data_IF_718245423229
#
_entry.id   IF_718245423229
#
_cell.length_a   1.000
_cell.length_b   1.000
_cell.length_c   1.000
_cell.angle_alpha   90.00
_cell.angle_beta   90.00
_cell.angle_gamma   90.00
#
_symmetry.space_group_name_H-M   'P 1'
#
loop_
_entity.id
_entity.type
_entity.pdbx_description
1 polymer ?
#
# COMPACT_ATOMS: atom_id res chain seq x y z
N UNK A 1 21.53 14.29 -26.77
CA UNK A 1 20.73 14.11 -25.13
C UNK A 1 19.62 14.11 -25.69
N UNK A 2 18.42 13.58 -26.21
CA UNK A 2 17.26 13.15 -26.45
C UNK A 2 16.33 13.22 -25.54
N UNK A 3 15.87 14.78 -24.90
CA UNK A 3 14.74 14.67 -23.44
C UNK A 3 13.99 14.44 -24.53
N UNK A 4 13.42 12.87 -24.40
CA UNK A 4 11.57 12.24 -25.26
C UNK A 4 10.54 13.09 -24.13
N UNK A 5 10.01 13.84 -25.03
CA UNK A 5 8.74 14.37 -24.54
C UNK A 5 7.90 13.39 -25.20
N UNK A 6 7.60 12.79 -23.98
CA UNK A 6 6.31 12.08 -23.61
C UNK A 6 4.54 12.87 -24.24
N UNK A 7 4.25 12.40 -25.35
CA UNK A 7 2.78 13.45 -25.22
C UNK A 7 1.74 13.11 -24.15
N UNK A 8 1.05 13.92 -23.98
CA UNK A 8 0.34 14.32 -22.48
C UNK A 8 -0.69 12.86 -22.77
N UNK A 9 -1.10 12.38 -23.47
CA UNK A 9 -2.19 11.83 -23.69
C UNK A 9 -2.17 9.96 -23.54
N UNK A 10 -0.52 9.39 -22.83
CA UNK A 10 -0.99 8.05 -22.46
C UNK A 10 -1.58 8.23 -21.28
N UNK A 11 -1.45 9.12 -20.45
CA UNK A 11 -1.70 9.36 -18.66
C UNK A 11 -2.83 9.67 -18.11
N UNK A 12 -3.89 9.44 -17.43
CA UNK A 12 -5.43 9.69 -17.04
C UNK A 12 -4.87 11.50 -16.06
N UNK A 13 -3.80 11.75 -15.76
CA UNK A 13 -3.55 12.93 -15.29
C UNK A 13 -2.40 14.01 -15.77
N UNK A 14 -1.78 13.68 -16.98
CA UNK A 14 -1.04 14.45 -17.91
C UNK A 14 -1.28 16.34 -17.53
N UNK A 15 -2.05 16.03 -17.64
CA UNK A 15 -2.94 18.04 -17.58
C UNK A 15 -2.32 18.52 -16.16
N UNK A 16 -2.05 17.41 -15.05
CA UNK A 16 -1.31 17.85 -13.66
C UNK A 16 0.12 18.83 -14.27
N UNK A 17 0.85 18.71 -15.47
CA UNK A 17 1.99 18.76 -15.15
C UNK A 17 1.81 20.16 -15.20
N UNK A 18 1.06 20.59 -15.55
CA UNK A 18 0.78 22.59 -15.19
C UNK A 18 0.62 22.98 -13.85
N UNK A 19 0.70 21.95 -13.04
CA UNK A 19 0.11 22.34 -11.39
C UNK A 19 1.79 22.59 -10.66
N UNK A 20 1.90 21.94 -9.30
CA UNK A 20 2.41 21.54 -8.83
C UNK A 20 3.24 20.38 -9.04
N UNK A 21 4.44 20.12 -9.33
CA UNK A 21 5.01 18.74 -9.42
C UNK A 21 4.66 17.57 -8.54
N UNK A 22 4.41 17.66 -7.08
CA UNK A 22 3.59 16.67 -6.37
C UNK A 22 2.57 16.15 -6.57
N UNK A 23 1.73 16.78 -7.52
CA UNK A 23 0.41 16.38 -8.57
C UNK A 23 0.79 15.16 -9.07
N UNK A 24 1.52 16.00 -9.92
CA UNK A 24 1.60 14.51 -11.26
C UNK A 24 2.17 13.56 -10.78
N UNK A 25 3.39 13.63 -9.91
CA UNK A 25 4.52 12.39 -9.47
C UNK A 25 3.37 11.17 -8.42
N UNK A 26 2.64 11.99 -7.93
CA UNK A 26 1.58 11.29 -6.62
C UNK A 26 0.60 10.53 -7.81
N UNK A 27 -0.27 11.07 -8.66
CA UNK A 27 -0.88 10.51 -9.65
C UNK A 27 -0.30 9.36 -10.70
N UNK A 28 0.68 9.77 -11.07
CA UNK A 28 2.01 8.81 -11.60
C UNK A 28 1.84 7.44 -10.84
N UNK A 29 2.08 7.77 -9.88
CA UNK A 29 2.62 6.56 -8.82
C UNK A 29 1.69 5.79 -8.48
N UNK A 30 0.33 6.12 -8.55
CA UNK A 30 -0.74 5.47 -8.09
C UNK A 30 -1.36 4.72 -9.82
N UNK A 31 -1.28 5.59 -10.69
CA UNK A 31 -1.65 4.88 -11.95
C UNK A 31 -0.36 3.86 -11.96
N UNK A 32 1.28 3.59 -11.59
CA UNK A 32 2.11 2.83 -11.91
C UNK A 32 1.90 1.67 -10.99
N UNK A 33 1.34 1.89 -9.52
CA UNK A 33 0.95 0.84 -8.67
C UNK A 33 -0.59 0.06 -8.69
N UNK A 34 -1.42 0.62 -9.90
CA UNK A 34 -2.38 -0.14 -9.49
C UNK A 34 -2.73 -1.33 -9.97
N UNK A 35 -1.82 -2.03 -10.99
CA UNK A 35 -1.72 -3.18 -11.17
C UNK A 35 -0.79 -3.96 -10.35
N UNK A 36 -0.23 -3.43 -9.98
CA UNK A 36 1.05 -4.61 -8.42
C UNK A 36 0.22 -4.56 -7.42
N UNK A 37 -0.21 -3.34 -6.60
CA UNK A 37 -0.82 -3.12 -5.36
C UNK A 37 -1.99 -1.73 -5.43
N UNK A 38 -3.13 -2.51 -5.49
CA UNK A 38 -4.56 -1.46 -5.38
C UNK A 38 -4.67 -1.22 -4.22
N UNK A 39 -4.05 -0.94 -3.05
CA UNK A 39 -3.65 -0.75 -1.59
C UNK A 39 -2.99 0.70 -1.72
N UNK A 40 -1.29 0.74 -2.53
CA UNK A 40 -0.21 1.72 -3.02
C UNK A 40 -1.15 2.80 -3.63
N UNK A 41 -1.83 2.23 -4.77
CA UNK A 41 -2.38 2.73 -5.32
C UNK A 41 -3.79 3.99 -4.53
N UNK A 42 -4.56 3.52 -3.60
CA UNK A 42 -5.78 4.47 -2.81
C UNK A 42 -4.84 4.85 -1.99
N UNK A 43 -3.94 4.58 -1.63
CA UNK A 43 -3.00 5.73 -0.43
C UNK A 43 -2.35 7.01 -0.99
N UNK A 44 -1.92 6.31 -2.84
CA UNK A 44 -1.58 7.73 -3.45
C UNK A 44 -2.56 8.57 -3.64
N UNK A 45 -3.52 7.85 -4.40
CA UNK A 45 -4.40 8.88 -4.49
C UNK A 45 -5.30 9.51 -3.27
N UNK A 46 -5.18 9.51 -2.01
CA UNK A 46 -5.62 9.69 -1.00
C UNK A 46 -4.36 11.17 -0.66
N UNK A 47 -2.97 10.69 -0.78
CA UNK A 47 -2.15 11.91 -0.60
C UNK A 47 -2.16 12.85 -1.81
N UNK A 48 -2.76 12.84 -3.18
CA UNK A 48 -2.94 13.29 -4.03
C UNK A 48 -4.19 14.11 -3.82
N UNK A 49 -5.73 13.90 -3.19
CA UNK A 49 -6.34 14.87 -2.79
C UNK A 49 -5.89 15.69 -1.28
N UNK A 50 -5.35 14.99 -0.55
CA UNK A 50 -4.61 15.88 0.40
C UNK A 50 -3.81 16.95 0.07
N UNK A 51 -2.95 16.89 -0.94
CA UNK A 51 -2.13 18.11 -1.62
C UNK A 51 -3.18 18.60 -2.14
N UNK A 52 -4.04 18.35 -2.91
CA UNK A 52 -4.69 19.52 -3.81
C UNK A 52 -5.64 20.54 -2.49
N UNK A 53 -6.35 19.57 -1.57
CA UNK A 53 -7.16 20.31 -0.50
C UNK A 53 -5.48 21.81 0.22
N UNK A 54 -4.85 20.93 0.33
CA UNK A 54 -3.75 21.73 0.86
C UNK A 54 -3.35 23.27 0.05
N UNK A 55 -3.00 22.99 -1.33
CA UNK A 55 -3.08 24.00 -2.38
C UNK A 55 -4.77 25.09 -2.39
N UNK A 56 -5.44 24.36 -2.04
CA UNK A 56 -6.75 25.11 -2.30
C UNK A 56 -6.83 26.52 -1.34
N UNK A 57 -6.55 25.55 -0.20
CA UNK A 57 -6.66 26.01 1.48
C UNK A 57 -5.63 26.88 1.07
N UNK A 58 -4.47 27.02 0.86
CA UNK A 58 -3.32 28.37 0.49
C UNK A 58 -3.82 29.34 -0.13
N UNK A 59 -4.05 28.94 -1.73
CA UNK A 59 -4.71 29.81 -2.38
C UNK A 59 -5.92 30.58 -2.11
N UNK A 60 -6.71 30.32 -1.11
CA UNK A 60 -7.92 30.72 -0.33
C UNK A 60 -7.07 31.85 0.80
N UNK A 61 -6.07 31.36 1.17
CA UNK A 61 -5.56 32.09 2.38
C UNK A 61 -6.33 31.58 4.25
N UNK A 62 -6.68 30.16 3.92
CA UNK A 62 -7.19 29.83 4.84
C UNK A 62 -6.12 28.64 5.63
N UNK A 63 -5.92 29.20 7.23
CA UNK A 63 -4.67 28.70 7.70
C UNK A 63 -4.98 27.31 7.68
N UNK A 64 -4.01 26.91 8.02
CA UNK A 64 -4.13 24.92 8.15
C UNK A 64 -2.34 25.20 8.22
N UNK A 65 -2.44 23.85 9.71
CA UNK A 65 -0.96 23.34 10.45
C UNK A 65 -0.91 22.14 10.40
N UNK A 66 -0.16 20.84 10.84
CA UNK A 66 0.38 19.76 11.38
C UNK A 66 -0.79 19.60 12.28
N UNK A 67 -1.24 19.77 13.22
CA UNK A 67 -2.90 19.54 13.77
C UNK A 67 -4.34 19.58 13.23
N UNK A 68 -4.15 20.35 11.98
CA UNK A 68 -5.74 20.49 11.28
C UNK A 68 -5.87 18.85 10.38
N UNK A 69 -6.92 18.53 10.90
CA UNK A 69 -7.06 16.95 10.27
C UNK A 69 -7.45 17.46 9.15
N UNK A 70 -7.62 16.52 8.15
CA UNK A 70 -7.91 16.39 6.41
C UNK A 70 -9.06 16.72 6.74
N UNK A 71 -9.94 16.33 7.68
CA UNK A 71 -11.56 16.51 7.51
C UNK A 71 -11.80 17.47 8.02
N UNK A 72 -11.11 18.35 9.12
CA UNK A 72 -11.54 19.70 9.19
C UNK A 72 -11.24 20.60 8.22
N UNK A 73 -9.68 20.20 7.18
CA UNK A 73 -9.40 21.46 6.18
C UNK A 73 -10.13 20.87 5.83
N UNK A 74 -10.70 20.01 4.82
CA UNK A 74 -12.32 19.95 4.02
C UNK A 74 -13.38 20.68 4.33
N UNK A 75 -13.66 20.60 5.66
CA UNK A 75 -15.03 21.76 6.16
C UNK A 75 -14.36 22.97 5.90
N UNK A 76 -13.41 23.29 6.18
CA UNK A 76 -13.01 25.23 6.26
C UNK A 76 -13.23 25.61 4.85
N UNK A 77 -12.20 24.62 3.91
CA UNK A 77 -12.22 24.73 2.47
C UNK A 77 -13.72 25.19 2.05
N UNK A 78 -14.86 24.01 2.59
CA UNK A 78 -16.26 24.18 1.75
C UNK A 78 -17.13 25.39 2.26
N UNK A 79 -17.02 25.31 3.75
CA UNK A 79 -17.42 26.85 4.51
C UNK A 79 -17.24 28.01 3.17
N UNK A 80 -15.64 28.45 2.95
CA UNK A 80 -15.62 29.06 1.95
C UNK A 80 -15.47 29.20 0.37
N UNK A 81 -15.77 28.43 -0.16
CA UNK A 81 -15.49 28.17 -1.00
C UNK A 81 -16.79 27.99 -2.05
N UNK A 82 -17.62 27.00 -0.62
CA UNK A 82 -19.24 26.89 -1.01
C UNK A 82 -18.86 25.66 -2.14
N UNK A 83 -17.99 24.76 -2.06
CA UNK A 83 -18.02 23.66 -3.47
C UNK A 83 -19.18 23.05 -3.61
N UNK A 84 -19.32 22.87 -4.92
CA UNK A 84 -20.36 21.64 -5.08
C UNK A 84 -20.54 20.27 -4.39
N UNK A 85 -21.65 19.45 -4.02
CA UNK A 85 -21.68 18.35 -3.01
C UNK A 85 -20.91 17.62 -3.83
N UNK A 86 -20.43 17.67 -4.72
CA UNK A 86 -20.09 16.40 -5.68
C UNK A 86 -18.44 16.16 -5.78
N UNK A 87 -17.63 17.98 -5.22
CA UNK A 87 -16.81 17.82 -5.53
C UNK A 87 -15.84 17.56 -3.69
N UNK A 88 -16.67 17.78 -2.99
CA UNK A 88 -16.77 17.61 -1.73
C UNK A 88 -16.69 16.27 -1.06
N UNK A 89 -17.60 15.61 -2.23
CA UNK A 89 -17.67 13.98 -1.95
C UNK A 89 -16.81 13.24 -2.66
N UNK A 90 -15.80 13.86 -3.83
CA UNK A 90 -14.97 13.39 -4.31
C UNK A 90 -13.49 13.15 -3.44
N UNK A 91 -13.17 14.38 -2.13
CA UNK A 91 -12.20 14.73 -1.50
C UNK A 91 -12.54 13.55 -0.36
N UNK A 92 -13.74 13.21 0.13
CA UNK A 92 -14.24 12.93 1.24
C UNK A 92 -14.21 10.67 1.18
N UNK A 93 -14.46 10.99 -0.14
CA UNK A 93 -14.47 9.60 -0.87
C UNK A 93 -13.03 9.08 -0.76
N UNK A 94 -11.73 9.54 -1.41
CA UNK A 94 -10.54 9.32 -1.72
C UNK A 94 -9.83 9.40 0.01
N UNK A 95 -10.31 9.96 1.05
CA UNK A 95 -9.89 9.89 2.04
C UNK A 95 -10.44 8.62 3.04
N UNK A 96 -12.16 8.22 2.53
CA UNK A 96 -12.13 7.12 2.88
C UNK A 96 -11.41 5.69 2.63
N UNK A 97 -11.64 5.74 1.60
CA UNK A 97 -11.19 4.77 0.84
C UNK A 97 -9.72 4.47 1.30
N UNK A 98 -9.30 5.42 0.99
CA UNK A 98 -7.38 5.78 1.42
C UNK A 98 -7.46 5.13 2.68
N UNK A 99 -8.05 5.63 3.75
CA UNK A 99 -7.87 5.07 5.26
C UNK A 99 -8.29 3.77 5.51
N UNK A 100 -9.05 3.27 4.56
CA UNK A 100 -9.74 2.12 4.36
C UNK A 100 -8.62 1.10 4.14
N UNK A 101 -8.00 1.46 2.61
CA UNK A 101 -6.84 0.71 2.28
C UNK A 101 -5.83 1.12 3.15
N UNK A 102 -5.41 1.78 4.16
CA UNK A 102 -4.23 1.67 5.55
C UNK A 102 -4.45 0.74 6.01
N UNK A 103 -5.92 0.32 6.81
CA UNK A 103 -6.13 -0.08 8.03
C UNK A 103 -6.23 -1.66 7.73
N UNK A 104 -6.97 -1.83 6.52
CA UNK A 104 -7.51 -3.21 6.10
C UNK A 104 -6.51 -3.51 4.83
N UNK A 105 -5.23 -4.56 5.52
CA UNK A 105 -4.68 -5.11 4.46
C UNK A 105 -5.32 -5.77 3.35
N UNK A 106 -6.29 -6.08 3.04
CA UNK A 106 -6.89 -6.12 1.70
C UNK A 106 -7.91 -5.32 0.47
N UNK A 107 -7.45 -4.58 -0.48
CA UNK A 107 -7.92 -3.95 -1.19
C UNK A 107 -8.32 -4.36 -2.52
N UNK A 108 -9.51 -4.28 -2.94
CA UNK A 108 -10.13 -4.69 -4.48
C UNK A 108 -9.24 -4.38 -5.56
N UNK A 109 -9.03 -4.81 -6.70
CA UNK A 109 -8.89 -3.72 -7.65
C UNK A 109 -9.56 -2.99 -8.25
N UNK A 110 -11.22 -3.51 -7.80
CA UNK A 110 -12.20 -2.74 -8.09
C UNK A 110 -12.41 -1.42 -7.46
N UNK A 111 -12.17 -1.71 -5.76
CA UNK A 111 -12.04 -0.33 -5.01
C UNK A 111 -11.17 0.62 -5.73
N UNK A 112 -9.51 -0.22 -6.27
CA UNK A 112 -8.47 0.64 -6.38
C UNK A 112 -9.27 1.68 -8.25
N UNK A 113 -9.96 1.07 -8.56
CA UNK A 113 -10.52 1.63 -10.18
C UNK A 113 -11.37 2.86 -9.95
N UNK A 114 -12.16 2.54 -8.93
CA UNK A 114 -13.63 3.27 -8.55
C UNK A 114 -12.57 4.44 -8.13
N UNK A 115 -11.98 4.41 -7.32
CA UNK A 115 -10.68 5.10 -6.65
C UNK A 115 -10.14 6.32 -7.94
N UNK A 116 -9.49 5.44 -8.64
CA UNK A 116 -8.93 5.92 -9.87
C UNK A 116 -9.70 7.03 -10.76
N UNK A 117 -10.90 6.86 -11.03
CA UNK A 117 -11.98 7.57 -11.73
C UNK A 117 -12.48 8.62 -10.46
N UNK A 118 -12.76 8.56 -9.61
CA UNK A 118 -12.96 9.78 -8.48
C UNK A 118 -11.81 10.68 -8.47
N UNK A 119 -10.34 10.14 -8.63
CA UNK A 119 -9.73 11.35 -8.46
C UNK A 119 -9.37 11.60 -9.54
N UNK A 120 -9.10 11.35 -10.75
CA UNK A 120 -10.00 12.04 -11.95
C UNK A 120 -10.44 12.87 -11.83
N UNK A 121 -11.97 12.66 -11.64
CA UNK A 121 -12.67 14.07 -11.44
C UNK A 121 -12.41 14.62 -10.55
N UNK A 122 -12.08 14.67 -9.61
CA UNK A 122 -11.13 15.43 -9.12
C UNK A 122 -10.12 16.30 -8.88
N UNK A 123 -9.38 15.60 -10.00
CA UNK A 123 -7.96 16.43 -10.81
C UNK A 123 -8.66 17.02 -11.89
N UNK A 124 -9.52 16.88 -12.94
CA UNK A 124 -10.25 17.65 -14.06
C UNK A 124 -10.82 18.94 -13.38
N UNK A 125 -11.63 18.72 -12.26
CA UNK A 125 -12.68 20.12 -11.68
C UNK A 125 -11.70 21.12 -11.11
N UNK A 126 -10.26 20.47 -10.52
CA UNK A 126 -9.02 21.03 -9.35
C UNK A 126 -8.55 21.96 -11.14
N UNK A 127 -8.37 21.26 -12.35
CA UNK A 127 -7.40 21.69 -13.37
C UNK A 127 -8.32 22.99 -14.25
N UNK A 128 -10.00 22.43 -14.42
CA UNK A 128 -10.48 24.13 -14.48
C UNK A 128 -10.68 24.82 -13.88
N UNK A 129 -10.30 24.45 -12.80
CA UNK A 129 -10.75 25.88 -11.37
C UNK A 129 -9.16 26.66 -11.54
N UNK A 130 -8.19 26.24 -11.15
CA UNK A 130 -6.73 26.53 -10.67
C UNK A 130 -6.40 26.76 -12.44
N UNK A 131 -6.33 26.03 -13.39
CA UNK A 131 -5.09 25.92 -14.58
C UNK A 131 -5.48 27.30 -15.82
N UNK A 132 -4.67 27.54 -16.11
CA UNK A 132 -4.92 28.02 -17.46
C UNK A 132 -5.99 28.39 -18.74
N UNK A 133 -6.05 27.29 -18.82
CA UNK A 133 -7.33 26.83 -19.58
C UNK A 133 -8.74 26.95 -19.31
N UNK A 134 -8.81 27.22 -17.80
CA UNK A 134 -10.31 26.98 -17.28
C UNK A 134 -11.31 26.10 -17.83
N UNK A 135 -12.39 26.57 -17.62
CA UNK A 135 -13.92 26.36 -18.14
C UNK A 135 -13.17 25.47 -19.73
N UNK A 136 -12.76 25.47 -20.68
CA UNK A 136 -12.46 25.73 -21.99
C UNK A 136 -11.73 24.20 -21.81
N UNK A 137 -11.11 24.04 -20.84
CA UNK A 137 -10.16 22.74 -20.69
C UNK A 137 -11.32 21.26 -21.11
N UNK A 138 -10.54 20.26 -22.02
CA UNK A 138 -12.12 18.99 -22.35
C UNK A 138 -10.99 17.65 -21.72
N UNK A 139 -11.10 17.16 -20.93
CA UNK A 139 -10.44 16.27 -20.47
C UNK A 139 -10.41 15.11 -21.47
N UNK A 140 -9.98 14.29 -21.95
CA UNK A 140 -9.92 12.77 -22.58
C UNK A 140 -10.80 11.64 -21.93
N UNK A 141 -11.05 10.64 -22.38
CA UNK A 141 -11.82 9.67 -21.78
C UNK A 141 -10.40 8.68 -20.53
N UNK A 142 -11.32 8.68 -20.05
CA UNK A 142 -10.61 7.28 -18.80
C UNK A 142 -10.18 6.60 -20.09
N UNK A 143 -8.56 6.45 -19.54
CA UNK A 143 -7.88 5.12 -20.23
C UNK A 143 -7.45 4.15 -18.63
N UNK A 144 -8.52 2.89 -18.21
CA UNK A 144 -7.97 2.37 -17.28
C UNK A 144 -6.06 1.91 -17.20
N UNK A 145 -5.74 1.16 -16.71
CA UNK A 145 -4.48 0.83 -16.26
C UNK A 145 -4.70 -0.52 -16.74
N UNK A 146 -3.29 -1.00 -17.44
CA UNK A 146 -3.47 -2.54 -17.49
C UNK A 146 -3.95 -3.32 -16.36
N UNK A 147 -4.97 -4.35 -17.00
CA UNK A 147 -5.35 -5.52 -16.00
C UNK A 147 -4.32 -6.01 -15.64
N UNK A 148 -3.33 -6.52 -14.24
CA UNK A 148 -2.38 -7.31 -14.46
C UNK A 148 -3.10 -8.62 -14.20
N UNK A 149 -4.20 -9.23 -14.03
CA UNK A 149 -4.55 -10.36 -14.27
C UNK A 149 -5.09 -10.78 -15.56
N UNK A 150 -5.01 -10.16 -16.79
CA UNK A 150 -4.50 -10.13 -17.99
C UNK A 150 -3.24 -10.89 -18.34
N UNK A 151 -2.29 -10.55 -17.93
CA UNK A 151 -0.81 -11.63 -17.96
C UNK A 151 -0.97 -13.04 -17.19
N UNK A 152 -1.51 -12.82 -16.13
CA UNK A 152 -1.67 -14.37 -15.53
C UNK A 152 -2.67 -15.27 -16.12
N UNK A 153 -3.98 -14.15 -17.03
CA UNK A 153 -4.74 -15.12 -17.62
C UNK A 153 -4.26 -15.50 -19.25
N UNK A 154 -3.02 -15.08 -19.56
CA UNK A 154 -2.23 -15.53 -20.79
C UNK A 154 -1.56 -16.79 -20.27
N UNK A 155 -0.65 -16.69 -19.24
CA UNK A 155 -0.15 -17.27 -18.57
C UNK A 155 -0.67 -19.01 -18.61
N UNK A 156 -1.92 -18.76 -17.94
CA UNK A 156 -3.20 -20.00 -17.69
C UNK A 156 -3.00 -20.50 -18.90
N UNK A 157 -3.85 -19.94 -20.13
CA UNK A 157 -4.25 -19.95 -21.05
C UNK A 157 -2.94 -20.70 -22.29
N UNK A 158 -1.44 -20.45 -21.61
CA UNK A 158 -0.54 -21.18 -22.27
C UNK A 158 0.03 -22.03 -21.51
N UNK A 159 -0.53 -22.18 -20.37
CA UNK A 159 0.31 -23.50 -19.67
C UNK A 159 -0.82 -24.64 -20.45
N UNK A 160 -2.19 -24.51 -20.19
CA UNK A 160 -2.98 -25.02 -20.98
C UNK A 160 -2.74 -26.07 -22.23
N UNK A 161 -2.63 -24.75 -23.40
CA UNK A 161 -1.69 -25.29 -24.35
C UNK A 161 -0.91 -26.19 -24.22
N UNK A 162 0.28 -25.38 -23.55
CA UNK A 162 1.55 -26.73 -23.41
C UNK A 162 1.63 -27.75 -22.70
N UNK A 163 0.40 -27.49 -21.73
CA UNK A 163 -0.16 -29.37 -21.43
C UNK A 163 -0.89 -30.29 -21.93
N UNK A 164 -1.83 -29.82 -22.97
CA UNK A 164 -2.47 -30.20 -24.43
C UNK A 164 -1.83 -30.87 -25.15
N UNK A 165 -0.36 -29.54 -25.41
CA UNK A 165 0.65 -30.58 -26.69
C UNK A 165 1.33 -31.60 -25.90
N UNK A 166 1.64 -31.38 -24.48
CA UNK A 166 2.25 -32.66 -23.99
C UNK A 166 1.65 -33.86 -23.95
N UNK A 167 0.18 -33.57 -23.48
CA UNK A 167 -0.96 -34.84 -23.37
C UNK A 167 -0.78 -35.30 -24.74
N UNK A 168 -0.58 -34.49 -26.19
CA UNK A 168 -0.62 -34.87 -27.59
C UNK A 168 0.56 -35.60 -27.85
N UNK A 169 1.94 -35.04 -27.14
CA UNK A 169 2.89 -35.32 -27.71
C UNK A 169 3.29 -37.04 -26.79
N UNK A 170 2.63 -37.25 -25.64
CA UNK A 170 2.75 -37.93 -24.70
C UNK A 170 1.93 -39.58 -25.81
N UNK A 171 0.79 -38.99 -26.37
CA UNK A 171 -0.03 -40.15 -27.37
C UNK A 171 0.88 -40.57 -28.61
N UNK A 172 1.84 -39.94 -28.74
CA UNK A 172 2.77 -40.30 -29.86
C UNK A 172 4.13 -41.55 -29.56
N UNK A 173 4.22 -41.33 -28.36
CA UNK A 173 5.66 -42.32 -28.07
C UNK A 173 5.11 -43.79 -27.55
N UNK A 174 5.97 -44.71 -27.86
CA UNK A 174 5.93 -45.84 -27.88
C UNK A 174 6.50 -46.53 -26.59
N UNK A 175 6.44 -45.93 -25.43
CA UNK A 175 7.27 -46.07 -24.17
C UNK A 175 6.65 -46.11 -23.15
N UNK A 176 5.84 -47.68 -22.85
CA UNK A 176 5.62 -47.61 -21.47
C UNK A 176 6.28 -47.92 -20.58
N UNK A 177 7.38 -48.78 -21.38
CA UNK A 177 8.92 -48.84 -20.05
C UNK A 177 9.41 -48.08 -19.93
N UNK A 178 9.83 -46.94 -20.73
CA UNK A 178 10.85 -45.70 -20.85
C UNK A 178 9.92 -44.75 -19.83
N UNK A 179 8.71 -44.71 -19.78
CA UNK A 179 7.70 -43.95 -18.84
C UNK A 179 8.15 -44.40 -17.31
N UNK A 180 7.39 -45.46 -17.64
CA UNK A 180 7.55 -46.49 -16.02
C UNK A 180 8.45 -46.38 -15.52
N UNK A 181 10.18 -46.33 -16.13
CA UNK A 181 11.50 -46.12 -15.40
C UNK A 181 11.84 -44.62 -14.72
N UNK A 182 10.99 -44.02 -15.53
CA UNK A 182 11.24 -42.29 -15.38
C UNK A 182 10.66 -41.73 -13.88
N UNK A 183 9.05 -42.69 -13.62
CA UNK A 183 8.16 -42.28 -12.88
C UNK A 183 8.83 -43.35 -11.82
N UNK A 184 9.29 -44.48 -12.11
CA UNK A 184 9.98 -44.93 -10.64
C UNK A 184 11.17 -43.99 -10.36
N UNK A 185 11.65 -43.66 -11.47
CA UNK A 185 13.15 -42.55 -10.77
C UNK A 185 12.69 -41.11 -9.66
N UNK A 186 12.00 -40.89 -10.82
CA UNK A 186 11.18 -39.67 -9.99
C UNK A 186 10.15 -39.42 -8.66
N UNK A 187 9.57 -40.76 -8.48
CA UNK A 187 9.12 -41.39 -7.54
C UNK A 187 10.32 -41.28 -6.13
N UNK A 188 11.51 -42.42 -6.47
CA UNK A 188 12.51 -42.24 -5.89
C UNK A 188 13.32 -40.71 -5.31
N UNK A 189 13.43 -40.18 -6.00
CA UNK A 189 13.94 -38.71 -5.59
C UNK A 189 13.16 -37.86 -5.02
N UNK A 190 11.71 -37.87 -5.55
CA UNK A 190 10.49 -37.60 -4.33
C UNK A 190 10.53 -37.60 -2.76
N UNK A 191 10.57 -39.06 -2.43
CA UNK A 191 11.08 -39.70 -1.59
C UNK A 191 12.16 -38.92 -0.67
N UNK A 192 13.42 -39.33 -1.09
CA UNK A 192 14.84 -38.73 -0.64
C UNK A 192 14.64 -37.31 0.00
N UNK A 193 14.00 -36.88 -1.33
CA UNK A 193 13.56 -34.83 -0.86
C UNK A 193 13.08 -34.91 -0.09
N UNK A 194 11.36 -35.34 0.10
CA UNK A 194 10.92 -35.59 1.40
C UNK A 194 11.35 -35.78 2.47
N UNK A 195 12.32 -37.09 2.45
CA UNK A 195 12.76 -37.41 3.73
C UNK A 195 14.02 -36.69 4.27
N UNK A 196 14.48 -35.82 3.50
CA UNK A 196 15.18 -34.76 3.78
C UNK A 196 14.60 -33.56 4.33
N UNK A 197 13.89 -32.77 3.58
CA UNK A 197 12.84 -31.93 4.31
C UNK A 197 12.05 -32.10 5.78
N UNK A 198 11.64 -33.39 5.90
CA UNK A 198 11.52 -33.79 7.23
C UNK A 198 11.79 -33.87 8.18
N UNK A 199 13.40 -33.97 7.57
CA UNK A 199 14.78 -34.05 8.73
C UNK A 199 14.82 -32.46 8.89
N UNK A 200 15.16 -31.71 7.96
CA UNK A 200 15.03 -30.13 8.29
C UNK A 200 14.25 -29.36 8.63
N UNK A 201 13.28 -30.03 8.49
CA UNK A 201 11.74 -29.28 9.25
C UNK A 201 12.36 -29.65 10.75
N UNK A 202 12.53 -30.94 11.24
CA UNK A 202 12.77 -31.39 12.90
C UNK A 202 13.64 -30.96 13.49
N UNK A 203 14.76 -30.50 12.49
CA UNK A 203 15.77 -29.37 13.14
C UNK A 203 15.61 -27.74 12.80
N UNK A 204 14.90 -27.49 12.10
CA UNK A 204 14.31 -25.65 12.41
C UNK A 204 13.15 -25.77 13.76
N UNK A 205 12.19 -27.12 13.50
CA UNK A 205 12.11 -26.74 14.07
C UNK A 205 12.18 -27.03 16.36
N UNK A 206 13.57 -28.03 16.35
CA UNK A 206 13.97 -27.88 17.27
C UNK A 206 14.80 -26.27 17.72
N UNK A 207 15.68 -26.00 16.42
CA UNK A 207 16.21 -24.34 16.83
C UNK A 207 15.07 -23.45 17.36
N UNK A 208 13.72 -22.97 16.38
CA UNK A 208 12.66 -22.66 17.05
C UNK A 208 12.10 -22.94 18.70
N UNK A 209 12.17 -23.57 18.88
CA UNK A 209 11.58 -24.15 20.29
C UNK A 209 13.07 -24.12 20.86
N UNK A 210 14.46 -24.15 20.37
CA UNK A 210 15.11 -23.54 21.48
C UNK A 210 15.37 -21.88 21.25
N UNK A 211 14.96 -21.15 20.60
CA UNK A 211 14.98 -19.73 20.50
C UNK A 211 13.88 -18.85 21.32
N UNK A 212 12.87 -19.88 21.05
CA UNK A 212 11.98 -19.56 21.90
C UNK A 212 11.63 -19.38 23.59
N UNK A 213 12.44 -20.59 23.84
CA UNK A 213 13.09 -20.73 25.46
C UNK A 213 13.93 -19.79 25.78
N UNK A 214 15.18 -19.45 24.82
CA UNK A 214 15.77 -17.92 25.00
C UNK A 214 15.37 -17.33 25.02
N UNK A 215 14.30 -16.81 24.42
CA UNK A 215 13.63 -15.38 24.32
C UNK A 215 12.40 -15.55 25.73
N UNK A 216 12.30 -16.32 26.00
CA UNK A 216 11.11 -16.42 27.12
C UNK A 216 12.27 -15.95 28.62
N UNK A 217 13.30 -16.56 28.71
CA UNK A 217 14.35 -16.07 29.46
C UNK A 217 14.70 -14.92 29.65
N UNK A 218 14.63 -13.96 28.46
CA UNK A 218 15.45 -12.80 28.00
C UNK A 218 14.20 -12.07 28.63
N UNK A 219 13.00 -12.44 28.46
CA UNK A 219 12.17 -11.25 29.18
C UNK A 219 11.90 -11.65 30.40
N UNK A 220 12.33 -12.13 31.04
CA UNK A 220 11.87 -12.80 32.30
C UNK A 220 13.40 -11.66 33.02
N UNK A 221 14.57 -11.76 32.68
CA UNK A 221 15.24 -11.12 33.26
C UNK A 221 15.32 -9.78 33.09
N UNK A 222 14.42 -9.09 31.68
CA UNK A 222 13.96 -7.31 31.52
C UNK A 222 13.23 -7.38 32.66
N UNK A 223 11.66 -8.15 33.04
CA UNK A 223 10.86 -8.05 33.42
C UNK A 223 11.73 -7.69 35.03
N UNK A 224 12.27 -8.60 35.38
CA UNK A 224 13.08 -8.28 36.66
C UNK A 224 13.86 -7.09 36.52
N UNK A 225 14.52 -6.97 35.69
CA UNK A 225 15.39 -5.71 35.46
C UNK A 225 14.10 -3.98 35.96
N UNK A 226 13.56 -4.16 35.20
CA UNK A 226 12.33 -3.23 34.89
C UNK A 226 11.46 -3.11 36.27
N UNK A 227 11.36 -4.04 37.63
CA UNK A 227 10.48 -4.31 38.75
C UNK A 227 11.90 -3.70 39.24
N UNK A 228 13.26 -3.94 39.63
CA UNK A 228 13.94 -3.57 40.36
C UNK A 228 14.30 -1.73 40.06
N UNK A 229 14.32 -1.44 38.44
CA UNK A 229 14.47 -0.23 38.19
C UNK A 229 13.11 0.92 39.16
N UNK A 230 12.02 0.49 38.81
CA UNK A 230 10.66 0.67 39.35
C UNK A 230 10.87 0.66 40.83
N UNK A 231 11.27 0.31 41.75
CA UNK A 231 10.97 -0.08 43.24
C UNK A 231 12.21 1.18 43.07
N UNK A 232 13.42 0.97 42.69
CA UNK A 232 14.26 2.01 43.17
C UNK A 232 14.11 3.34 42.74
N UNK A 233 12.98 4.17 41.56
CA UNK A 233 12.77 5.17 41.26
C UNK A 233 12.07 5.33 42.40
N UNK A 234 11.15 4.17 43.17
CA UNK A 234 9.30 4.44 44.09
C UNK A 234 10.15 5.17 45.25
N UNK A 235 11.81 4.33 45.50
CA UNK A 235 12.37 4.51 47.01
C UNK A 235 12.75 6.36 46.82
N UNK A 236 13.74 6.42 45.73
CA UNK A 236 13.95 7.63 45.05
C UNK A 236 13.04 9.12 45.87
N UNK A 237 11.51 8.57 44.83
CA UNK A 237 11.03 10.01 44.76
C UNK A 237 10.11 9.80 46.14
N UNK A 238 10.16 8.65 47.50
CA UNK A 238 9.82 8.90 48.74
C UNK A 238 10.86 9.51 49.74
N UNK A 239 11.94 9.38 49.12
CA UNK A 239 13.40 9.91 50.38
C UNK A 239 13.41 11.62 49.70
N UNK A 240 13.00 11.89 48.38
CA UNK A 240 12.91 13.40 48.36
C UNK A 240 11.51 14.13 48.50
N UNK A 241 10.43 13.03 48.66
CA UNK A 241 9.50 13.76 49.50
C UNK A 241 9.40 13.60 50.85
N UNK A 242 10.26 12.89 51.61
CA UNK A 242 10.86 12.72 52.95
C UNK A 242 11.93 14.19 52.88
N UNK A 243 12.81 14.40 52.47
CA UNK A 243 13.49 15.44 52.91
C UNK A 243 12.90 16.41 52.74
N UNK A 244 12.01 16.31 51.84
CA UNK A 244 11.17 18.41 51.66
C UNK A 244 10.51 18.36 52.47
N UNK A 245 9.54 17.49 53.12
CA UNK A 245 8.79 17.36 54.46
C UNK A 245 9.45 18.33 55.31
N UNK A 246 11.06 17.31 55.70
CA UNK A 246 11.95 17.88 57.22
C UNK A 246 12.05 19.18 56.72
N UNK A 247 12.37 19.42 56.11
CA UNK A 247 12.97 21.23 55.58
C UNK A 247 11.62 21.97 55.59
N UNK A 248 10.28 21.69 55.51
CA UNK A 248 9.43 22.29 55.91
C UNK A 248 8.96 22.75 57.11
N UNK A 249 9.31 21.71 57.58
CA UNK A 249 8.63 21.58 59.14
C UNK A 249 10.22 21.97 60.07
N UNK A 250 11.05 22.83 59.30
CA UNK A 250 11.84 24.01 60.20
C UNK A 250 11.64 25.62 60.00
#
# INVERSE_FOLDING_TARGET
>A
MAQSEIPPAEHNFGFLQEHDPVFWQLARNAESAFASDPNTTLIKLRQLGEAMAQDIAACCGIEFDEQVSQADLLYRINRELRLEPVVIQYFHTLRIEGNKATHQFKTRHKEALDGLKVARALAIWFHQSFGKQGTGFKPGPFIPPPDPSAQLRRLQTEIEQLQAQLLAANAQLDTNQQLTALLAQEKAEWSELAQQMDAESRQLAELARQHEAELSRQQEKFEQRLKTLQAELAKQTEQTASTRKQALNR
#
